data_IF_654905953626
#
_entry.id   IF_654905953626
#
_cell.length_a   1.000
_cell.length_b   1.000
_cell.length_c   1.000
_cell.angle_alpha   90.00
_cell.angle_beta   90.00
_cell.angle_gamma   90.00
#
_symmetry.space_group_name_H-M   'P 1'
#
loop_
_entity.id
_entity.type
_entity.pdbx_description
1 polymer ?
#
# COMPACT_ATOMS: atom_id res chain seq x y z
N UNK A 1 -17.56 23.03 -25.62
CA UNK A 1 -18.03 21.72 -26.30
C UNK A 1 -16.94 20.87 -26.01
N UNK A 2 -17.17 19.43 -24.55
CA UNK A 2 -16.44 18.47 -24.14
C UNK A 2 -14.88 19.00 -23.62
N UNK A 3 -14.71 19.41 -22.11
CA UNK A 3 -14.72 18.03 -21.26
C UNK A 3 -13.91 16.90 -21.19
N UNK A 4 -13.08 17.12 -21.04
CA UNK A 4 -12.35 15.69 -21.17
C UNK A 4 -12.28 15.21 -19.63
N UNK A 5 -13.10 14.42 -19.24
CA UNK A 5 -13.52 13.56 -18.15
C UNK A 5 -11.40 13.24 -17.40
N UNK A 6 -11.29 13.20 -15.99
CA UNK A 6 -10.26 13.35 -15.63
C UNK A 6 -10.45 11.72 -15.14
N UNK A 7 -9.92 10.99 -15.83
CA UNK A 7 -10.36 9.47 -15.75
C UNK A 7 -8.92 9.18 -14.43
N UNK A 8 -9.78 9.38 -13.31
CA UNK A 8 -9.46 8.51 -12.41
C UNK A 8 -9.09 7.27 -12.82
N UNK A 9 -7.84 6.60 -12.23
CA UNK A 9 -7.99 4.89 -11.97
C UNK A 9 -8.75 4.31 -11.21
N UNK A 10 -9.51 4.24 -11.28
CA UNK A 10 -10.34 3.68 -10.00
C UNK A 10 -9.48 1.85 -9.47
N UNK A 11 -8.83 2.28 -8.88
CA UNK A 11 -8.35 0.96 -8.10
C UNK A 11 -9.79 0.15 -7.46
N UNK A 12 -10.53 -0.87 -7.51
CA UNK A 12 -11.00 -1.09 -7.30
C UNK A 12 -10.69 -1.62 -5.94
N UNK A 13 -11.33 -1.19 -4.93
CA UNK A 13 -11.17 -1.86 -3.64
C UNK A 13 -10.40 -3.64 -3.67
N UNK A 14 -9.66 -4.01 -3.20
CA UNK A 14 -9.39 -5.30 -3.24
C UNK A 14 -10.45 -5.91 -2.25
N UNK A 15 -11.81 -6.75 -2.20
CA UNK A 15 -12.21 -7.00 -1.36
C UNK A 15 -11.95 -6.84 -0.02
N UNK A 16 -12.80 -6.29 0.52
CA UNK A 16 -12.38 -5.48 2.36
C UNK A 16 -12.44 -7.21 2.56
N UNK A 17 -11.73 -8.00 2.83
CA UNK A 17 -11.81 -8.85 4.03
C UNK A 17 -11.77 -7.97 5.34
N UNK A 18 -12.34 -8.38 6.42
CA UNK A 18 -12.57 -8.08 7.52
C UNK A 18 -10.84 -7.77 7.98
N UNK A 19 -10.70 -6.84 8.32
CA UNK A 19 -9.21 -6.41 8.91
C UNK A 19 -8.83 -7.02 10.26
N UNK A 20 -10.04 -7.25 11.16
CA UNK A 20 -9.77 -8.33 11.92
C UNK A 20 -9.38 -9.79 11.80
N UNK A 21 -9.94 -10.62 10.62
CA UNK A 21 -9.82 -11.89 10.04
C UNK A 21 -8.31 -11.85 9.57
N UNK A 22 -7.63 -10.59 8.99
CA UNK A 22 -6.53 -10.86 8.55
C UNK A 22 -5.39 -10.89 9.91
N UNK A 23 -5.65 -9.53 10.61
CA UNK A 23 -4.78 -9.82 11.87
C UNK A 23 -4.95 -10.91 12.53
N UNK A 24 -5.69 -12.18 13.06
CA UNK A 24 -5.98 -12.91 13.74
C UNK A 24 -5.08 -14.18 12.18
N UNK A 25 -4.93 -14.17 11.09
CA UNK A 25 -4.50 -15.38 10.61
C UNK A 25 -3.05 -14.42 10.62
N UNK A 26 -2.71 -13.30 10.82
CA UNK A 26 -1.24 -13.24 11.26
C UNK A 26 -0.78 -13.64 12.16
N UNK A 27 -1.61 -13.12 13.15
CA UNK A 27 -1.00 -13.60 14.57
C UNK A 27 -1.31 -15.43 14.90
N UNK A 28 -1.75 -16.31 14.12
CA UNK A 28 -1.93 -17.90 13.95
C UNK A 28 -0.75 -17.97 13.28
N UNK A 29 -0.26 -17.68 12.54
CA UNK A 29 0.82 -17.72 11.84
C UNK A 29 2.38 -17.58 12.82
N UNK A 30 2.42 -16.90 14.01
CA UNK A 30 3.12 -16.64 14.80
C UNK A 30 3.06 -17.35 16.62
N UNK A 31 2.09 -18.38 16.36
CA UNK A 31 0.97 -18.88 17.59
C UNK A 31 1.06 -17.74 18.30
N UNK A 32 0.22 -17.49 17.84
CA UNK A 32 -0.23 -16.00 18.56
C UNK A 32 1.04 -15.08 19.31
N UNK A 33 2.27 -15.28 18.75
CA UNK A 33 3.17 -14.03 19.56
C UNK A 33 3.11 -12.59 18.58
N UNK A 34 2.57 -12.01 18.79
CA UNK A 34 2.36 -10.32 18.70
C UNK A 34 3.09 -9.74 17.96
N UNK A 35 4.49 -9.83 19.12
CA UNK A 35 6.05 -9.13 18.67
C UNK A 35 6.72 -10.15 17.72
N UNK A 36 6.61 -11.25 17.45
CA UNK A 36 7.14 -12.05 16.01
C UNK A 36 6.01 -11.86 14.83
N UNK A 37 4.97 -11.46 14.71
CA UNK A 37 4.18 -11.03 13.83
C UNK A 37 4.62 -9.66 13.15
N UNK A 38 4.38 -8.95 14.47
CA UNK A 38 5.19 -7.17 14.12
C UNK A 38 6.35 -7.35 13.52
N UNK A 39 7.45 -7.84 13.99
CA UNK A 39 8.96 -8.23 13.13
C UNK A 39 8.94 -8.51 11.99
N UNK A 40 7.97 -9.51 11.54
CA UNK A 40 8.38 -10.38 10.07
C UNK A 40 7.40 -9.15 9.52
N UNK A 41 6.15 -8.59 9.88
CA UNK A 41 5.37 -7.38 8.91
C UNK A 41 6.32 -6.35 9.21
N UNK A 42 7.21 -5.58 9.86
CA UNK A 42 8.44 -4.13 9.76
C UNK A 42 9.06 -4.84 8.97
N UNK A 43 9.29 -6.23 8.51
CA UNK A 43 10.48 -6.24 7.70
C UNK A 43 10.34 -6.32 6.25
N UNK A 44 9.01 -7.10 5.86
CA UNK A 44 8.27 -7.31 4.87
C UNK A 44 8.00 -5.69 3.92
N UNK A 45 8.25 -4.79 5.17
CA UNK A 45 8.01 -3.76 4.56
C UNK A 45 8.86 -3.18 4.47
N UNK A 46 9.57 -3.42 5.09
CA UNK A 46 11.57 -3.07 4.48
C UNK A 46 11.69 -3.69 3.58
N UNK A 47 11.25 -4.68 3.16
CA UNK A 47 11.98 -5.45 2.15
C UNK A 47 11.07 -4.66 0.82
N UNK A 48 9.61 -4.95 0.26
CA UNK A 48 9.08 -4.13 -0.43
C UNK A 48 8.99 -2.73 -0.74
N UNK A 49 9.71 -1.66 0.01
CA UNK A 49 10.46 -0.09 -0.07
C UNK A 49 11.30 -0.77 -0.80
N UNK A 50 12.57 -1.48 -0.41
CA UNK A 50 13.82 -1.42 -1.09
C UNK A 50 13.14 -1.94 -2.93
N UNK A 51 12.12 -3.07 -3.36
CA UNK A 51 12.26 -3.51 -4.26
C UNK A 51 10.88 -2.09 -5.04
N UNK A 52 10.41 -1.44 -4.38
CA UNK A 52 9.72 -0.34 -5.07
C UNK A 52 11.04 0.88 -5.44
N UNK A 53 11.75 0.97 -4.29
CA UNK A 53 13.08 1.73 -5.05
C UNK A 53 13.80 1.08 -6.25
N UNK A 54 14.24 -0.25 -6.20
CA UNK A 54 15.17 -0.41 -7.30
C UNK A 54 14.02 -0.32 -8.47
N UNK A 55 12.55 -0.43 -8.46
CA UNK A 55 12.04 -0.72 -10.04
C UNK A 55 11.84 0.58 -9.63
N UNK A 56 11.97 1.93 -9.11
CA UNK A 56 11.93 3.22 -9.69
C UNK A 56 13.16 4.07 -10.45
N UNK A 57 13.99 3.15 -9.99
CA UNK A 57 15.30 3.28 -10.47
C UNK A 57 15.88 2.70 -12.26
N UNK A 58 15.22 1.26 -11.92
CA UNK A 58 15.14 0.86 -13.50
C UNK A 58 14.18 1.53 -14.10
N UNK A 59 13.21 2.21 -13.77
CA UNK A 59 11.88 2.68 -14.98
C UNK A 59 12.29 4.03 -15.22
N UNK A 60 12.07 3.80 -16.93
CA UNK A 60 12.71 5.41 -17.26
C UNK A 60 11.02 6.50 -16.88
N UNK A 61 11.35 7.15 -16.60
CA UNK A 61 10.35 8.36 -16.49
C UNK A 61 8.95 8.52 -17.86
N UNK A 62 9.96 8.00 -19.10
CA UNK A 62 8.58 8.01 -19.76
C UNK A 62 7.97 6.30 -20.06
N UNK A 63 8.14 5.35 -19.17
CA UNK A 63 7.18 4.25 -19.04
C UNK A 63 6.25 4.11 -17.93
N UNK A 64 6.54 4.56 -16.73
CA UNK A 64 5.67 5.45 -15.92
C UNK A 64 4.44 6.24 -16.50
N UNK A 65 4.49 7.16 -17.78
CA UNK A 65 3.57 8.09 -17.78
C UNK A 65 3.50 9.58 -17.04
N UNK A 66 4.97 10.12 -16.49
CA UNK A 66 4.80 10.89 -15.21
C UNK A 66 4.50 10.63 -13.88
N UNK A 67 3.77 9.31 -13.92
CA UNK A 67 3.50 8.82 -12.33
C UNK A 67 4.76 8.58 -11.66
N UNK A 68 4.75 9.12 -10.24
CA UNK A 68 5.85 8.95 -9.25
C UNK A 68 5.24 8.31 -7.91
N UNK A 69 5.99 7.21 -7.67
CA UNK A 69 4.87 6.51 -6.16
C UNK A 69 5.50 7.37 -5.18
N UNK A 70 4.38 7.37 -4.12
CA UNK A 70 4.48 7.74 -3.11
C UNK A 70 4.61 7.44 -1.78
N UNK A 71 5.48 7.83 -0.93
CA UNK A 71 5.49 6.56 0.19
C UNK A 71 4.85 7.11 1.28
N UNK A 72 3.86 7.93 1.34
CA UNK A 72 2.66 8.85 2.01
C UNK A 72 1.65 8.52 2.13
N UNK A 73 0.97 7.57 3.04
CA UNK A 73 -0.42 7.28 3.03
C UNK A 73 -1.29 8.61 3.22
N UNK A 74 -2.10 9.21 1.86
CA UNK A 74 -3.19 10.26 2.10
C UNK A 74 -3.79 10.03 3.30
N UNK A 75 -3.53 10.63 4.90
CA UNK A 75 -4.55 10.25 5.81
C UNK A 75 -4.96 11.02 5.55
N UNK A 76 -6.53 11.08 5.15
CA UNK A 76 -7.68 11.62 5.20
C UNK A 76 -8.25 12.15 7.04
N UNK A 77 -7.45 13.11 7.14
CA UNK A 77 -8.18 13.60 8.84
C UNK A 77 -9.67 14.22 7.79
N UNK A 78 -10.46 13.93 8.15
CA UNK A 78 -11.65 14.29 8.12
C UNK A 78 -11.98 15.20 9.76
N UNK A 79 -12.33 16.44 9.26
CA UNK A 79 -12.26 17.14 9.97
C UNK A 79 -12.73 16.47 11.61
N UNK A 80 -12.08 16.42 12.97
CA UNK A 80 -13.02 16.42 14.69
C UNK A 80 -12.80 17.83 15.20
N UNK A 81 -13.98 18.39 14.73
CA UNK A 81 -14.37 20.09 15.16
C UNK A 81 -15.01 19.62 16.00
#
# INVERSE_FOLDING_TARGET
MTSFEKRAMSIKPAKQMDVAFEVEAALAFHDEDAKATIATLLGDIKHLRMQLALAEAAMSRGMTRGWTPTFDREVERAGQD
#
